data_IF_679421904568
#
_entry.id   IF_679421904568
#
_cell.length_a   1.000
_cell.length_b   1.000
_cell.length_c   1.000
_cell.angle_alpha   90.00
_cell.angle_beta   90.00
_cell.angle_gamma   90.00
#
_symmetry.space_group_name_H-M   'P 1'
#
loop_
_entity.id
_entity.type
_entity.pdbx_description
1 polymer ?
#
# COMPACT_ATOMS: atom_id res chain seq x y z
N UNK A 1 3.55 -18.18 6.50
CA UNK A 1 2.43 -17.19 6.19
C UNK A 1 2.62 -17.03 4.61
N UNK A 2 2.12 -17.26 3.29
CA UNK A 2 2.79 -17.04 2.12
C UNK A 2 2.94 -15.79 1.59
N UNK A 3 4.30 -15.00 0.82
CA UNK A 3 4.26 -14.23 -0.07
C UNK A 3 4.19 -14.26 -1.30
N UNK A 4 2.62 -13.67 -1.92
CA UNK A 4 2.48 -13.40 -3.08
C UNK A 4 2.48 -12.17 -4.08
N UNK A 5 3.55 -12.42 -4.82
CA UNK A 5 3.99 -11.28 -5.64
C UNK A 5 2.40 -10.85 -6.28
N UNK A 6 2.13 -9.78 -6.88
CA UNK A 6 1.01 -9.29 -7.21
C UNK A 6 1.37 -8.57 -8.88
N UNK A 7 1.10 -8.79 -9.73
CA UNK A 7 1.16 -8.46 -11.36
C UNK A 7 -0.31 -7.32 -10.88
N UNK A 8 0.14 -5.71 -11.43
CA UNK A 8 -0.64 -4.94 -11.82
C UNK A 8 -0.40 -4.03 -12.93
N UNK A 9 -0.11 -4.89 -13.86
CA UNK A 9 0.46 -4.59 -15.16
C UNK A 9 -1.17 -4.01 -16.01
N UNK A 10 -2.35 -5.01 -16.02
CA UNK A 10 -3.80 -4.77 -16.45
C UNK A 10 -4.57 -3.72 -15.22
N UNK A 11 -3.87 -2.89 -14.34
CA UNK A 11 -4.71 -2.49 -13.48
C UNK A 11 -4.55 -1.16 -13.27
N UNK A 12 -5.54 -0.03 -13.11
CA UNK A 12 -5.59 1.12 -12.46
C UNK A 12 -5.58 1.26 -11.07
N UNK A 13 -4.60 1.98 -10.39
CA UNK A 13 -4.82 2.01 -9.02
C UNK A 13 -4.61 3.54 -8.91
N UNK A 14 -5.82 3.84 -8.28
CA UNK A 14 -5.99 5.83 -8.19
C UNK A 14 -6.13 5.76 -6.62
N UNK A 15 -5.43 7.16 -6.18
CA UNK A 15 -4.78 7.09 -4.34
C UNK A 15 -6.36 7.99 -3.92
N UNK A 16 -6.93 7.13 -3.14
CA UNK A 16 -8.13 7.44 -2.28
C UNK A 16 -8.01 7.86 -0.61
N UNK A 17 -6.69 7.53 -0.46
CA UNK A 17 -6.26 8.07 0.77
C UNK A 17 -4.55 8.40 1.00
N UNK A 18 -4.10 9.54 1.12
CA UNK A 18 -2.75 9.99 0.71
C UNK A 18 -1.86 8.95 2.05
N UNK A 19 -1.04 9.10 2.18
CA UNK A 19 0.14 8.30 3.07
C UNK A 19 -0.17 9.07 4.17
N UNK A 20 -0.54 8.21 5.61
CA UNK A 20 -0.10 8.46 6.92
C UNK A 20 0.42 7.31 7.56
N UNK A 21 0.81 7.51 8.85
CA UNK A 21 1.62 7.19 9.98
C UNK A 21 1.04 6.05 10.06
N UNK A 22 1.81 4.81 9.52
CA UNK A 22 1.02 3.41 10.33
C UNK A 22 0.86 3.40 11.61
N UNK A 23 0.22 3.40 12.32
CA UNK A 23 0.09 3.18 14.12
C UNK A 23 -0.09 1.32 14.08
N UNK A 24 0.92 0.88 14.86
CA UNK A 24 1.05 -0.49 15.20
C UNK A 24 0.21 -0.42 16.42
N UNK A 25 -0.08 -0.09 17.46
CA UNK A 25 -0.36 0.22 18.48
C UNK A 25 -1.12 1.75 18.88
N UNK A 26 -2.98 1.49 18.92
CA UNK A 26 -3.34 2.62 18.98
C UNK A 26 -3.28 3.25 20.27
N UNK A 27 -3.46 2.53 21.85
CA UNK A 27 -3.71 2.91 22.82
C UNK A 27 -2.05 3.91 23.60
N UNK A 28 -1.15 3.09 22.90
CA UNK A 28 0.33 3.77 23.04
C UNK A 28 0.90 4.69 22.17
N UNK A 29 0.50 4.96 20.85
CA UNK A 29 0.77 5.49 19.66
C UNK A 29 1.75 5.06 19.21
N UNK A 30 2.07 4.10 19.99
CA UNK A 30 3.87 3.00 18.96
C UNK A 30 3.24 3.20 17.52
N UNK A 31 4.55 3.87 16.67
CA UNK A 31 4.70 3.81 15.18
C UNK A 31 5.43 2.59 14.46
N UNK A 32 4.58 1.46 13.60
CA UNK A 32 5.13 0.62 13.04
C UNK A 32 6.72 1.09 12.23
N UNK A 33 7.27 -0.07 12.64
CA UNK A 33 8.64 0.29 11.88
C UNK A 33 9.17 -1.03 10.88
N UNK A 34 9.87 -0.64 9.71
CA UNK A 34 10.29 -1.87 8.71
C UNK A 34 11.26 -2.33 9.20
N UNK A 35 10.85 -4.07 9.78
CA UNK A 35 11.94 -4.51 10.20
C UNK A 35 13.35 -4.66 9.10
N UNK A 36 13.09 -4.49 7.94
CA UNK A 36 14.57 -4.43 7.05
C UNK A 36 14.90 -3.12 6.92
N UNK A 37 14.65 -1.99 6.71
CA UNK A 37 14.86 -0.77 6.43
C UNK A 37 14.98 -0.01 7.80
N UNK A 38 14.32 -0.67 8.62
CA UNK A 38 14.65 0.64 10.25
C UNK A 38 13.51 1.90 10.00
N UNK A 39 13.18 1.82 8.47
CA UNK A 39 12.05 3.41 8.27
C UNK A 39 10.24 3.18 8.85
N UNK A 40 10.12 3.91 9.18
CA UNK A 40 8.61 4.54 9.57
C UNK A 40 7.80 3.55 8.14
N UNK A 41 6.53 2.89 8.75
CA UNK A 41 5.68 2.47 7.25
C UNK A 41 4.79 3.52 7.69
N UNK A 42 4.24 3.49 6.69
CA UNK A 42 3.13 4.28 6.13
C UNK A 42 2.19 3.65 5.47
N UNK A 43 0.92 3.99 5.58
CA UNK A 43 -0.17 3.22 4.63
C UNK A 43 -1.03 4.65 4.01
N UNK A 44 -1.68 3.91 2.73
CA UNK A 44 -2.39 4.93 1.69
C UNK A 44 -3.43 3.90 1.24
N UNK A 45 -4.50 4.03 1.33
CA UNK A 45 -5.71 3.62 0.27
C UNK A 45 -5.87 4.07 -1.04
N UNK A 46 -6.00 2.65 -2.12
CA UNK A 46 -5.89 3.15 -3.38
C UNK A 46 -7.61 2.32 -3.52
N UNK A 47 -7.91 2.88 -4.82
CA UNK A 47 -8.79 1.89 -5.55
C UNK A 47 -8.24 1.20 -6.71
N UNK A 48 -8.09 -0.37 -6.47
CA UNK A 48 -7.53 -0.77 -7.51
C UNK A 48 -8.91 -1.66 -8.46
N UNK A 49 -8.80 -1.26 -10.31
CA UNK A 49 -9.49 -1.29 -10.83
C UNK A 49 -9.09 -2.23 -11.57
N UNK A 50 -9.29 -3.03 -11.99
CA UNK A 50 -9.26 -4.58 -13.21
C UNK A 50 -10.36 -5.30 -13.19
N UNK A 51 -10.30 -6.19 -14.49
CA UNK A 51 -10.85 -7.24 -14.92
C UNK A 51 -12.75 -6.74 -14.62
N UNK A 52 -12.67 -5.94 -15.04
CA UNK A 52 -14.08 -4.98 -14.89
C UNK A 52 -14.70 -4.75 -13.78
N UNK A 53 -13.79 -4.80 -12.67
CA UNK A 53 -14.64 -4.16 -11.27
C UNK A 53 -13.55 -3.67 -11.02
N UNK A 54 -13.48 -2.83 -9.17
CA UNK A 54 -13.03 -2.21 -8.65
C UNK A 54 -12.96 -2.69 -7.20
N UNK A 55 -11.91 -2.43 -6.40
CA UNK A 55 -11.88 -2.57 -5.16
C UNK A 55 -11.15 -1.75 -4.44
N UNK A 56 -11.08 -1.64 -3.01
CA UNK A 56 -10.71 -0.39 -2.12
C UNK A 56 -9.36 -1.33 -1.49
N UNK A 57 -7.98 -1.27 -1.46
CA UNK A 57 -7.22 -1.95 -0.86
C UNK A 57 -6.40 -0.54 0.04
N UNK A 58 -5.55 -1.47 1.02
CA UNK A 58 -4.73 -0.58 1.89
C UNK A 58 -3.59 -1.02 1.67
N UNK A 59 -2.40 -0.56 1.02
CA UNK A 59 -0.98 -1.04 1.05
C UNK A 59 0.02 0.30 2.14
N UNK A 60 0.77 -0.92 2.05
CA UNK A 60 1.57 -0.56 3.65
C UNK A 60 3.04 0.10 2.43
N UNK A 61 3.70 0.69 2.48
CA UNK A 61 5.07 1.30 2.27
C UNK A 61 5.99 1.84 3.37
N UNK A 62 7.25 1.70 3.06
CA UNK A 62 8.21 2.38 3.85
C UNK A 62 8.28 3.63 3.51
N UNK A 63 8.75 4.57 4.62
CA UNK A 63 8.46 6.15 4.53
C UNK A 63 9.06 6.54 3.51
N UNK A 64 10.33 6.03 3.30
CA UNK A 64 11.43 6.62 2.26
C UNK A 64 10.80 5.94 0.30
N UNK A 65 10.06 4.99 0.46
CA UNK A 65 9.19 4.83 -0.54
C UNK A 65 7.95 5.65 -1.22
N UNK A 66 8.04 6.69 -0.40
CA UNK A 66 6.86 7.78 -0.76
C UNK A 66 7.88 8.82 -2.03
N UNK A 67 6.74 8.29 -3.10
CA UNK A 67 7.14 9.02 -4.35
C UNK A 67 6.76 10.65 -4.07
N UNK A 68 7.35 11.57 -4.85
CA UNK A 68 6.87 13.23 -4.96
C UNK A 68 5.43 13.16 -5.94
N UNK A 69 4.83 13.99 -5.91
CA UNK A 69 3.54 14.37 -6.72
C UNK A 69 2.32 13.95 -6.56
N UNK A 70 2.24 13.13 -4.82
CA UNK A 70 1.21 12.24 -4.79
C UNK A 70 -0.18 13.32 -4.31
N UNK A 71 -1.00 13.16 -4.87
CA UNK A 71 -2.51 13.64 -4.83
C UNK A 71 -3.51 12.82 -4.69
N UNK A 72 -4.71 13.09 -4.19
CA UNK A 72 -5.30 11.99 -4.49
C UNK A 72 -6.49 12.09 -5.46
N UNK A 73 -6.62 11.11 -6.04
CA UNK A 73 -6.98 10.80 -7.39
C UNK A 73 -6.01 10.16 -8.74
N UNK A 74 -4.82 10.80 -7.99
CA UNK A 74 -3.44 10.80 -8.77
C UNK A 74 -3.53 9.04 -9.44
N UNK A 75 -3.21 8.65 -10.57
CA UNK A 75 -2.75 7.24 -10.67
C UNK A 75 -1.11 6.91 -10.39
N UNK A 76 -1.08 5.65 -10.13
CA UNK A 76 0.08 4.93 -9.43
C UNK A 76 0.34 4.06 -9.45
N UNK A 77 1.72 3.98 -9.00
CA UNK A 77 2.53 2.26 -9.47
C UNK A 77 2.78 1.68 -7.94
N UNK A 78 3.25 0.95 -7.90
CA UNK A 78 3.49 0.34 -6.43
C UNK A 78 4.52 -0.83 -7.02
N UNK A 79 5.86 -0.41 -7.21
CA UNK A 79 7.46 -1.32 -7.38
C UNK A 79 7.13 -2.72 -5.90
N UNK A 80 7.48 -3.78 -6.61
CA UNK A 80 7.25 -5.15 -5.48
C UNK A 80 6.29 -5.65 -4.86
N UNK A 81 5.05 -4.97 -5.34
CA UNK A 81 3.54 -5.34 -4.79
C UNK A 81 3.55 -6.45 -4.66
N UNK A 82 2.95 -7.16 -3.12
CA UNK A 82 3.29 -8.34 -2.66
C UNK A 82 1.79 -8.57 -1.39
N UNK A 83 0.98 -9.54 -1.69
CA UNK A 83 -0.10 -9.65 -0.79
C UNK A 83 0.20 -10.81 -0.18
N UNK A 84 -0.07 -10.68 1.03
CA UNK A 84 0.41 -11.38 2.40
C UNK A 84 -0.94 -12.22 3.09
N UNK A 85 -1.54 -13.19 2.82
CA UNK A 85 -2.92 -13.59 3.78
C UNK A 85 -2.59 -13.86 5.35
N UNK A 86 -3.36 -14.13 5.86
CA UNK A 86 -3.29 -13.37 7.43
C UNK A 86 -4.48 -14.06 8.34
N UNK A 87 -4.45 -14.18 9.19
CA UNK A 87 -5.42 -14.95 10.22
C UNK A 87 -4.96 -14.89 11.57
N UNK A 88 -5.99 -13.90 12.38
CA UNK A 88 -5.18 -13.29 13.62
C UNK A 88 -6.52 -13.36 14.82
N UNK A 89 -6.69 -13.97 15.76
CA UNK A 89 -7.40 -13.71 16.84
C UNK A 89 -7.45 -12.07 17.69
N UNK A 90 -8.65 -11.42 17.35
CA UNK A 90 -8.43 -10.31 18.24
C UNK A 90 -9.83 -10.14 18.80
N UNK A 91 -9.66 -10.02 20.43
CA UNK A 91 -10.86 -10.53 21.34
C UNK A 91 -11.45 -11.08 21.33
N UNK A 92 -11.18 -12.31 21.33
CA UNK A 92 -11.75 -13.71 20.88
C UNK A 92 -12.40 -14.12 20.11
N UNK A 93 -12.14 -13.01 18.94
CA UNK A 93 -12.77 -13.39 17.17
C UNK A 93 -11.26 -13.42 16.37
N UNK A 94 -11.65 -14.75 15.67
CA UNK A 94 -10.84 -14.78 14.60
C UNK A 94 -10.96 -13.90 13.61
N UNK A 95 -10.16 -13.16 13.05
CA UNK A 95 -9.81 -12.58 12.04
C UNK A 95 -9.05 -12.73 10.83
N UNK A 96 -9.35 -12.47 9.67
CA UNK A 96 -8.29 -12.78 8.33
C UNK A 96 -8.52 -11.95 7.08
N UNK A 97 -7.53 -11.74 6.72
CA UNK A 97 -7.38 -10.94 5.48
C UNK A 97 -6.38 -11.32 4.77
N UNK A 98 -6.40 -10.38 3.34
CA UNK A 98 -4.88 -9.69 3.00
C UNK A 98 -4.40 -8.72 3.81
N UNK A 99 -3.14 -8.86 3.40
CA UNK A 99 -2.42 -7.62 4.04
C UNK A 99 -1.42 -7.22 2.46
N UNK A 100 -1.37 -6.41 2.13
CA UNK A 100 -0.98 -5.54 0.87
C UNK A 100 0.46 -4.87 1.06
N UNK A 101 1.44 -4.93 0.57
CA UNK A 101 2.63 -4.07 0.96
C UNK A 101 3.75 -4.04 -0.36
N UNK A 102 4.24 -2.76 -0.84
CA UNK A 102 4.94 -2.18 -1.92
C UNK A 102 5.97 -1.72 -1.46
N UNK A 103 7.49 -1.56 -1.90
CA UNK A 103 8.42 -1.34 -1.40
C UNK A 103 8.38 0.34 -1.73
N UNK A 104 7.48 0.97 -2.56
CA UNK A 104 7.57 2.12 -2.95
C UNK A 104 5.95 2.57 -3.85
N UNK A 105 5.92 3.70 -4.21
CA UNK A 105 4.41 4.46 -4.46
C UNK A 105 4.84 5.56 -4.94
N UNK A 106 4.84 5.55 -6.33
CA UNK A 106 4.79 6.81 -7.15
C UNK A 106 3.69 7.18 -8.06
N UNK A 107 3.70 8.22 -8.62
CA UNK A 107 2.92 9.21 -9.57
C UNK A 107 2.77 8.13 -10.60
N UNK A 108 2.29 7.61 -11.70
CA UNK A 108 2.03 7.23 -12.93
C UNK A 108 1.84 8.54 -13.95
N UNK A 109 3.00 9.42 -13.73
CA UNK A 109 3.08 10.46 -14.63
C UNK A 109 3.52 9.17 -16.28
N UNK A 110 2.83 10.33 -17.21
CA UNK A 110 3.14 10.36 -18.77
C UNK A 110 4.97 10.77 -18.49
N UNK A 111 5.92 10.09 -19.27
CA UNK A 111 7.24 10.93 -19.46
C UNK A 111 7.13 12.37 -20.31
N UNK A 112 7.38 12.80 -19.43
CA UNK A 112 7.63 14.01 -20.10
C UNK A 112 8.25 14.31 -21.57
N UNK A 113 7.21 14.25 -22.79
CA UNK A 113 7.71 14.05 -24.60
C UNK A 113 9.10 15.84 -24.30
N UNK A 114 9.51 16.06 -24.06
CA UNK A 114 10.42 17.12 -24.52
C UNK A 114 10.70 17.11 -26.19
N UNK A 115 9.61 18.29 -26.64
CA UNK A 115 9.78 18.79 -27.56
C UNK A 115 10.95 19.23 -28.34
#
# INVERSE_FOLDING_TARGET
>A
MRVIPVDVSAATLLVTKLPEVKVKDRQTGEIAIDPVTSDRLMVLELVFIAAGGSDMIKVTVPEKGIGEGLVMGAPVILPGLIARPWESEFGGRMRHGIAYRADAVMVNAPASVQG
#
